data_IF_257121518930
#
_entry.id   IF_257121518930
#
_cell.length_a   1.000
_cell.length_b   1.000
_cell.length_c   1.000
_cell.angle_alpha   90.00
_cell.angle_beta   90.00
_cell.angle_gamma   90.00
#
_symmetry.space_group_name_H-M   'P 1'
#
loop_
_entity.id
_entity.type
_entity.pdbx_description
1 polymer ?
#
# COMPACT_ATOMS: atom_id res chain seq x y z
N UNK A 1 11.69 -1.84 -23.28
CA UNK A 1 11.64 -0.30 -22.92
C UNK A 1 9.88 0.03 -23.54
N UNK A 2 9.82 -0.64 -24.05
CA UNK A 2 7.76 -0.35 -24.60
C UNK A 2 7.20 -0.60 -22.97
N UNK A 3 7.25 -1.84 -22.60
CA UNK A 3 6.57 -2.31 -21.58
C UNK A 3 6.86 -1.41 -20.09
N UNK A 4 7.99 -1.17 -20.15
CA UNK A 4 8.48 -0.03 -18.88
C UNK A 4 7.35 1.47 -19.11
N UNK A 5 7.75 1.68 -20.17
CA UNK A 5 7.37 2.76 -20.44
C UNK A 5 5.28 2.66 -20.60
N UNK A 6 4.15 1.58 -20.88
CA UNK A 6 3.63 1.44 -21.01
C UNK A 6 2.60 1.40 -19.22
N UNK A 7 3.40 0.75 -18.32
CA UNK A 7 3.06 0.40 -16.52
C UNK A 7 3.32 1.67 -16.27
N UNK A 8 4.28 2.85 -16.92
CA UNK A 8 4.40 4.18 -16.51
C UNK A 8 3.14 5.14 -16.92
N UNK A 9 3.03 4.34 -17.80
CA UNK A 9 1.73 5.47 -18.12
C UNK A 9 0.50 5.13 -17.76
N UNK A 10 0.05 3.63 -16.88
CA UNK A 10 -0.59 3.82 -16.25
C UNK A 10 -0.87 4.16 -15.47
N UNK A 11 0.86 3.61 -14.21
CA UNK A 11 0.43 4.29 -13.05
C UNK A 11 0.18 5.93 -12.70
N UNK A 12 0.73 6.86 -13.98
CA UNK A 12 0.39 8.37 -13.86
C UNK A 12 -1.41 8.09 -14.01
N UNK A 13 -1.93 7.90 -14.82
CA UNK A 13 -3.60 7.04 -15.17
C UNK A 13 -4.26 7.40 -14.24
N UNK A 14 -3.44 6.43 -12.56
CA UNK A 14 -4.30 5.67 -11.95
C UNK A 14 -3.71 7.02 -10.66
N UNK A 15 -2.85 7.36 -10.52
CA UNK A 15 -2.81 8.76 -10.09
C UNK A 15 -3.60 9.79 -9.83
N UNK A 16 -3.96 10.50 -10.99
CA UNK A 16 -5.11 10.99 -11.05
C UNK A 16 -6.54 10.98 -10.83
N UNK A 17 -7.02 9.50 -11.02
CA UNK A 17 -8.36 9.15 -10.22
C UNK A 17 -8.54 9.14 -8.83
N UNK A 18 -9.02 10.61 -8.30
CA UNK A 18 -9.54 10.60 -7.07
C UNK A 18 -10.13 9.59 -6.60
N UNK A 19 -10.27 9.24 -5.04
CA UNK A 19 -11.46 8.61 -4.18
C UNK A 19 -12.43 8.99 -4.28
N UNK A 20 -13.49 8.03 -4.59
CA UNK A 20 -14.92 8.55 -4.51
C UNK A 20 -15.63 8.55 -3.33
N UNK A 21 -15.74 9.66 -2.58
CA UNK A 21 -16.34 9.64 -1.24
C UNK A 21 -15.43 10.30 -0.10
N UNK A 22 -14.22 10.70 -0.68
CA UNK A 22 -13.18 11.22 0.45
C UNK A 22 -13.43 13.18 0.26
N UNK A 23 -13.44 13.06 1.63
CA UNK A 23 -13.53 14.56 1.96
C UNK A 23 -12.59 15.93 1.59
N UNK A 24 -13.57 16.45 0.89
CA UNK A 24 -12.88 17.80 0.03
C UNK A 24 -11.88 18.43 1.01
N UNK A 25 -11.88 18.16 2.66
CA UNK A 25 -10.48 19.36 3.30
C UNK A 25 -9.86 18.13 3.60
N UNK A 26 -9.58 16.92 3.45
CA UNK A 26 -9.04 15.78 3.72
C UNK A 26 -7.46 16.47 3.74
N UNK A 27 -6.27 16.66 4.84
CA UNK A 27 -5.91 17.18 4.91
C UNK A 27 -4.30 16.12 4.97
N UNK A 28 -3.34 16.57 3.74
CA UNK A 28 -1.99 15.24 3.40
C UNK A 28 -1.50 14.96 5.04
N UNK A 29 -1.56 14.53 6.03
CA UNK A 29 -0.33 14.24 6.86
C UNK A 29 0.98 13.46 6.51
N UNK A 30 0.99 12.56 5.75
CA UNK A 30 2.27 12.18 4.92
C UNK A 30 2.80 12.74 3.76
N UNK A 31 2.77 13.99 3.91
CA UNK A 31 3.32 14.69 2.83
C UNK A 31 4.67 14.44 2.22
N UNK A 32 5.65 14.33 3.38
CA UNK A 32 7.26 14.11 3.14
C UNK A 32 7.29 12.66 2.99
N UNK A 33 6.40 11.77 3.60
CA UNK A 33 6.62 10.01 3.39
C UNK A 33 6.13 9.62 1.75
N UNK A 34 5.23 10.38 1.39
CA UNK A 34 4.71 9.82 -0.32
C UNK A 34 5.92 9.83 -1.39
N UNK A 35 7.20 10.34 -1.47
CA UNK A 35 8.02 9.99 -2.21
C UNK A 35 8.48 9.01 -2.20
N UNK A 36 9.13 8.53 -0.76
CA UNK A 36 9.10 6.93 -0.28
C UNK A 36 8.19 6.05 -0.70
N UNK A 37 6.79 6.39 -0.67
CA UNK A 37 5.79 5.21 -1.30
C UNK A 37 5.17 5.45 -2.35
N UNK A 38 5.67 6.41 -2.94
CA UNK A 38 5.14 6.35 -4.85
C UNK A 38 3.61 6.41 -4.70
N UNK A 39 3.15 7.06 -3.63
CA UNK A 39 1.48 7.02 -3.49
C UNK A 39 1.18 8.63 -4.15
N UNK A 40 0.03 8.74 -4.07
CA UNK A 40 -0.77 10.21 -4.15
C UNK A 40 -2.01 10.31 -3.21
N UNK A 41 -1.82 11.56 -2.65
CA UNK A 41 -3.13 11.22 -1.73
C UNK A 41 -4.32 11.25 -1.90
N UNK A 42 -5.39 10.64 -1.23
CA UNK A 42 -6.72 11.13 -2.25
C UNK A 42 -7.21 10.56 -3.61
N UNK A 43 -6.05 9.43 -4.09
CA UNK A 43 -6.08 8.54 -5.07
C UNK A 43 -6.49 7.79 -4.82
N UNK A 44 -6.72 6.71 -5.83
CA UNK A 44 -7.05 5.17 -5.87
C UNK A 44 -5.57 4.52 -5.65
N UNK A 45 -4.09 5.21 -5.57
CA UNK A 45 -3.00 4.76 -5.36
C UNK A 45 -2.80 5.50 -3.92
N UNK A 46 -2.94 5.53 -3.02
CA UNK A 46 -3.01 6.59 -1.75
C UNK A 46 -2.03 5.54 -0.92
N UNK A 47 -1.99 4.41 -0.82
CA UNK A 47 -1.40 3.37 -0.41
C UNK A 47 0.19 3.55 -1.00
N UNK A 48 0.27 3.56 -2.04
CA UNK A 48 1.11 3.30 -3.28
C UNK A 48 2.13 1.74 -3.09
N UNK A 49 3.00 1.98 -2.93
CA UNK A 49 4.18 0.55 -2.93
C UNK A 49 4.12 0.43 -1.30
N UNK A 50 3.58 1.11 -0.68
CA UNK A 50 3.30 0.69 1.45
C UNK A 50 3.67 -0.47 1.39
N UNK A 51 2.06 -0.90 1.16
CA UNK A 51 1.96 -2.32 1.95
C UNK A 51 3.00 -3.61 1.42
N UNK A 52 3.54 -3.43 0.11
CA UNK A 52 4.77 -4.16 -0.40
C UNK A 52 5.95 -4.18 -0.04
N UNK A 53 6.57 -2.89 0.76
CA UNK A 53 7.73 -2.45 1.22
C UNK A 53 7.66 -3.03 2.69
N UNK A 54 6.32 -2.33 3.26
CA UNK A 54 6.31 -2.71 4.58
C UNK A 54 6.49 -4.45 4.89
N UNK A 55 5.70 -4.81 4.35
CA UNK A 55 5.41 -6.54 4.32
C UNK A 55 7.16 -7.27 4.00
N UNK A 56 8.15 -6.54 3.00
CA UNK A 56 9.40 -6.74 2.81
C UNK A 56 10.14 -6.60 4.01
N UNK A 57 10.28 -5.42 4.54
CA UNK A 57 10.77 -4.80 5.73
C UNK A 57 10.84 -5.99 6.62
N UNK A 58 9.49 -6.01 7.34
CA UNK A 58 8.94 -6.93 8.23
C UNK A 58 9.80 -8.35 8.25
N UNK A 59 9.53 -9.05 6.71
CA UNK A 59 10.05 -10.75 6.83
C UNK A 59 11.43 -10.73 6.78
N UNK A 60 12.39 -9.48 6.11
CA UNK A 60 13.58 -9.18 6.28
C UNK A 60 13.76 -8.95 7.26
N UNK A 61 13.79 -8.16 8.37
CA UNK A 61 13.54 -8.19 9.83
C UNK A 61 13.92 -9.76 10.86
N UNK A 62 13.03 -10.42 10.44
CA UNK A 62 12.81 -11.80 11.22
C UNK A 62 13.71 -12.83 10.55
N UNK A 63 14.04 -12.71 9.16
CA UNK A 63 14.65 -13.37 9.16
C UNK A 63 16.13 -13.04 9.02
N UNK A 64 16.86 -11.94 9.23
CA UNK A 64 17.49 -11.30 9.27
C UNK A 64 18.23 -11.39 11.33
N UNK A 65 17.02 -11.43 12.00
CA UNK A 65 17.32 -11.87 13.47
C UNK A 65 17.28 -13.39 13.75
N UNK A 66 16.88 -13.67 12.28
CA UNK A 66 16.91 -15.26 12.95
C UNK A 66 15.77 -16.34 13.44
N UNK A 67 14.59 -15.05 13.66
CA UNK A 67 13.29 -15.72 14.23
C UNK A 67 12.88 -16.91 13.48
N UNK A 68 12.76 -16.52 11.52
CA UNK A 68 12.85 -17.27 10.78
C UNK A 68 13.95 -18.12 10.13
N UNK A 69 14.20 -18.99 10.26
CA UNK A 69 15.59 -19.43 9.81
C UNK A 69 14.96 -20.04 7.93
N UNK A 70 15.59 -19.08 7.20
CA UNK A 70 15.35 -18.89 6.05
C UNK A 70 16.85 -18.98 5.13
N UNK A 71 17.68 -20.07 4.41
CA UNK A 71 18.61 -19.71 3.35
C UNK A 71 18.50 -19.41 2.51
N UNK A 72 18.39 -17.47 2.63
CA UNK A 72 18.49 -16.94 0.80
C UNK A 72 19.42 -17.39 0.09
N UNK A 73 20.33 -18.05 -0.31
CA UNK A 73 21.43 -18.10 -0.60
C UNK A 73 20.26 -19.55 -2.25
N UNK A 74 18.94 -20.41 -0.92
CA UNK A 74 18.84 -21.41 -1.65
C UNK A 74 17.85 -21.06 -2.28
N UNK A 75 17.32 -21.63 -3.94
CA UNK A 75 16.35 -21.35 -4.20
C UNK A 75 14.85 -21.72 -4.04
N UNK A 76 14.97 -22.73 -3.40
CA UNK A 76 13.93 -23.03 -2.33
C UNK A 76 12.93 -22.13 -1.13
N UNK A 77 13.76 -21.65 -0.43
CA UNK A 77 13.83 -20.64 0.74
C UNK A 77 13.92 -19.50 0.09
N UNK A 78 14.11 -18.53 -0.90
CA UNK A 78 13.57 -17.64 -1.52
C UNK A 78 12.68 -17.19 -2.30
N UNK A 79 11.58 -18.89 -2.55
CA UNK A 79 10.51 -19.08 -3.03
C UNK A 79 9.49 -18.82 -2.03
N UNK A 80 9.89 -19.35 -0.93
CA UNK A 80 8.68 -19.40 -0.04
C UNK A 80 9.28 -17.89 0.73
N UNK A 81 10.07 -17.21 0.94
CA UNK A 81 9.91 -15.74 1.37
C UNK A 81 9.55 -14.99 -0.18
N UNK A 82 9.48 -15.13 -0.88
CA UNK A 82 8.64 -14.05 -1.82
C UNK A 82 7.50 -14.68 -1.56
N UNK A 83 7.01 -15.86 -1.87
CA UNK A 83 5.11 -16.34 -1.34
C UNK A 83 4.95 -15.78 -0.51
N UNK A 84 5.30 -15.83 1.06
CA UNK A 84 5.16 -14.91 1.80
C UNK A 84 5.03 -13.53 1.85
N UNK A 85 5.99 -13.03 1.10
CA UNK A 85 6.01 -11.71 1.31
C UNK A 85 4.43 -10.87 0.39
N UNK A 86 4.38 -11.93 -0.67
CA UNK A 86 3.44 -11.39 -1.37
C UNK A 86 2.20 -11.37 -0.73
N UNK A 87 2.00 -12.31 0.06
CA UNK A 87 0.70 -12.85 0.86
C UNK A 87 0.60 -11.73 2.20
N UNK A 88 1.74 -11.44 2.42
CA UNK A 88 1.47 -10.62 3.69
C UNK A 88 1.51 -9.00 2.89
N UNK A 89 1.74 -8.35 1.78
CA UNK A 89 1.51 -7.15 1.25
C UNK A 89 0.20 -7.09 0.82
N UNK A 90 -0.37 -8.23 0.34
CA UNK A 90 -2.07 -8.50 0.48
C UNK A 90 -2.91 -7.58 1.60
N UNK A 91 -2.28 -8.76 2.86
CA UNK A 91 -2.52 -8.47 3.82
C UNK A 91 -2.69 -6.62 4.68
N UNK A 92 -1.02 -6.33 4.06
CA UNK A 92 -0.97 -5.23 4.73
C UNK A 92 -1.26 -4.40 3.56
N UNK A 93 -2.05 -4.36 2.47
CA UNK A 93 -3.08 -3.53 1.85
C UNK A 93 -4.30 -3.26 2.59
N UNK A 94 -5.19 -4.17 2.52
CA UNK A 94 -5.97 -4.13 3.43
C UNK A 94 -6.06 -3.85 4.88
N UNK A 95 -5.16 -4.33 5.57
CA UNK A 95 -4.84 -3.09 7.09
C UNK A 95 -4.77 -2.36 7.13
N UNK A 96 -3.84 -1.64 5.94
CA UNK A 96 -3.69 -0.17 5.76
C UNK A 96 -4.63 1.10 5.48
N UNK A 97 -5.11 0.29 4.65
CA UNK A 97 -6.54 0.79 4.30
C UNK A 97 -7.79 0.84 4.51
N UNK A 98 -7.62 -0.03 6.22
CA UNK A 98 -8.87 0.36 7.10
C UNK A 98 -8.31 1.18 7.99
N UNK A 99 -6.91 1.00 8.61
CA UNK A 99 -5.84 2.05 8.90
C UNK A 99 -6.44 3.79 8.87
N UNK A 100 -6.04 3.55 7.28
CA UNK A 100 -6.33 4.69 6.88
C UNK A 100 -7.62 5.53 6.77
N UNK A 101 -8.32 5.28 7.09
CA UNK A 101 -9.65 5.50 6.41
C UNK A 101 -10.05 5.53 8.23
N UNK A 102 -9.60 4.92 9.05
CA UNK A 102 -10.86 4.63 10.37
C UNK A 102 -10.04 5.83 10.65
N UNK A 103 -8.27 6.10 11.09
CA UNK A 103 -7.89 6.81 11.86
C UNK A 103 -7.73 8.71 10.93
N UNK A 104 -8.26 8.40 9.82
CA UNK A 104 -9.08 9.87 9.69
C UNK A 104 -7.94 10.23 8.72
N UNK A 105 -7.11 9.64 8.18
CA UNK A 105 -6.06 10.40 7.37
C UNK A 105 -6.58 10.50 6.15
N UNK A 106 -7.44 9.49 5.51
CA UNK A 106 -8.35 9.57 4.63
C UNK A 106 -10.19 9.20 5.06
N UNK A 107 -10.62 10.75 5.39
CA UNK A 107 -11.85 11.03 6.36
C UNK A 107 -13.10 10.53 4.95
N UNK A 108 -14.15 9.82 4.73
CA UNK A 108 -15.26 9.97 4.13
C UNK A 108 -15.96 11.16 4.64
N UNK A 109 -16.38 12.12 3.45
CA UNK A 109 -17.77 13.27 3.74
C UNK A 109 -18.16 12.75 4.50
N UNK A 110 -18.95 14.05 5.33
CA UNK A 110 -19.56 13.56 6.56
C UNK A 110 -19.52 12.55 7.32
N UNK A 111 -18.38 11.43 7.30
CA UNK A 111 -18.42 10.46 8.47
C UNK A 111 -18.98 9.72 8.05
N UNK A 112 -19.93 9.55 6.85
CA UNK A 112 -20.58 8.20 6.65
C UNK A 112 -19.98 6.62 6.67
N UNK A 113 -20.75 5.66 7.59
CA UNK A 113 -19.84 4.52 7.31
C UNK A 113 -20.06 4.07 6.18
N UNK A 114 -20.56 4.33 5.38
CA UNK A 114 -21.11 3.57 3.60
C UNK A 114 -20.05 3.96 3.09
N UNK A 115 -19.49 5.09 2.99
CA UNK A 115 -18.27 5.55 2.19
C UNK A 115 -16.92 5.36 2.96
N UNK A 116 -16.89 5.22 3.93
CA UNK A 116 -15.84 4.78 4.51
C UNK A 116 -15.47 3.33 4.44
N UNK A 117 -16.13 2.40 4.48
CA UNK A 117 -16.12 1.00 3.88
C UNK A 117 -15.95 0.84 2.04
N UNK A 118 -16.42 1.77 1.36
CA UNK A 118 -16.36 2.17 0.04
C UNK A 118 -14.73 2.76 -0.49
N UNK A 119 -14.72 3.31 0.49
CA UNK A 119 -13.16 3.95 0.28
C UNK A 119 -12.21 2.93 0.53
N UNK A 120 -12.26 2.12 1.69
CA UNK A 120 -11.56 0.96 2.31
C UNK A 120 -11.48 0.13 0.57
N UNK A 121 -12.68 -0.11 0.21
CA UNK A 121 -12.46 -1.16 -1.05
C UNK A 121 -12.07 -0.09 -2.47
N UNK A 122 -11.88 0.90 -2.53
CA UNK A 122 -11.24 1.66 -3.49
C UNK A 122 -9.52 1.80 -4.02
N UNK A 123 -8.71 1.13 -2.09
CA UNK A 123 -7.59 1.33 -2.16
C UNK A 123 -7.11 0.12 -1.64
#
# INVERSE_FOLDING_TARGET
MKWVGLVLLIYFLLKEIALYGLDPNAVDYFANLRAIIAGSFGSIISLGIGPIVTASIILQIMVGGKLIDLDLSQPKDKMIFMGTQKTLAIAFTIFEAVVMVFFGALPAVNQDPYLQFLIIAQL
#
